data_IF_228903056812
#
_entry.id   IF_228903056812
#
_cell.length_a   1.000
_cell.length_b   1.000
_cell.length_c   1.000
_cell.angle_alpha   90.00
_cell.angle_beta   90.00
_cell.angle_gamma   90.00
#
_symmetry.space_group_name_H-M   'P 1'
#
loop_
_entity.id
_entity.type
_entity.pdbx_description
1 polymer ?
#
# COMPACT_ATOMS: atom_id res chain seq x y z
N UNK A 1 9.49 -8.35 -41.67
CA UNK A 1 9.00 -9.40 -41.71
C UNK A 1 8.80 -9.90 -40.04
N UNK A 2 7.29 -9.64 -39.75
CA UNK A 2 6.81 -10.00 -38.43
C UNK A 2 7.21 -11.60 -38.28
N UNK A 3 8.25 -11.66 -36.90
CA UNK A 3 9.40 -12.90 -36.47
C UNK A 3 7.69 -13.83 -36.01
N UNK A 4 7.35 -14.91 -36.68
CA UNK A 4 5.61 -15.58 -35.62
C UNK A 4 6.56 -15.51 -34.43
N UNK A 5 5.83 -15.20 -33.34
CA UNK A 5 5.94 -15.38 -32.16
C UNK A 5 5.28 -16.72 -31.44
N UNK A 6 6.17 -17.36 -30.93
CA UNK A 6 6.15 -19.11 -30.89
C UNK A 6 4.82 -18.77 -29.62
N UNK A 7 3.98 -19.20 -30.13
CA UNK A 7 2.71 -19.49 -29.55
C UNK A 7 2.37 -19.47 -27.81
N UNK A 8 3.65 -20.32 -27.07
CA UNK A 8 4.02 -19.93 -25.69
C UNK A 8 4.29 -18.76 -25.01
N UNK A 9 4.86 -18.22 -26.70
CA UNK A 9 5.56 -16.68 -25.61
C UNK A 9 4.03 -15.59 -25.71
N UNK A 10 2.85 -16.35 -26.33
CA UNK A 10 1.77 -15.03 -26.68
C UNK A 10 1.03 -15.52 -25.22
N UNK A 11 1.38 -16.95 -25.35
CA UNK A 11 0.22 -17.23 -24.08
C UNK A 11 1.12 -16.83 -23.08
N UNK A 12 2.07 -16.58 -22.77
CA UNK A 12 2.66 -16.11 -21.25
C UNK A 12 2.33 -14.43 -21.45
N UNK A 13 2.84 -13.55 -22.13
CA UNK A 13 2.00 -12.46 -22.33
C UNK A 13 0.53 -12.20 -22.02
N UNK A 14 -0.56 -13.21 -22.66
CA UNK A 14 -1.58 -13.06 -22.16
C UNK A 14 -2.24 -13.58 -20.64
N UNK A 15 -1.22 -14.37 -20.20
CA UNK A 15 -1.55 -14.45 -18.71
C UNK A 15 -1.17 -13.31 -18.30
N UNK A 16 -0.18 -12.90 -18.44
CA UNK A 16 0.82 -11.79 -17.34
C UNK A 16 -0.29 -10.68 -17.79
N UNK A 17 -1.01 -10.50 -19.08
CA UNK A 17 -2.20 -9.13 -19.01
C UNK A 17 -3.22 -9.41 -18.30
N UNK A 18 -3.56 -10.66 -17.77
CA UNK A 18 -4.63 -11.38 -17.50
C UNK A 18 -4.44 -10.99 -16.19
N UNK A 19 -3.41 -11.39 -15.56
CA UNK A 19 -3.14 -10.75 -14.07
C UNK A 19 -3.31 -9.31 -14.02
N UNK A 20 -2.36 -8.68 -14.72
CA UNK A 20 -2.89 -7.45 -14.17
C UNK A 20 -3.92 -6.99 -14.56
N UNK A 21 -5.00 -7.09 -15.35
CA UNK A 21 -6.20 -6.93 -15.64
C UNK A 21 -7.32 -7.19 -15.22
N UNK A 22 -6.83 -8.48 -14.15
CA UNK A 22 -7.94 -9.11 -13.28
C UNK A 22 -7.74 -8.38 -11.65
N UNK A 23 -6.22 -8.39 -11.61
CA UNK A 23 -5.86 -7.52 -9.87
C UNK A 23 -6.04 -6.10 -9.82
N UNK A 24 -6.58 -5.67 -8.66
CA UNK A 24 -6.60 -4.62 -7.91
C UNK A 24 -5.30 -3.89 -8.00
N UNK A 25 -4.55 -4.63 -7.07
CA UNK A 25 -3.04 -3.79 -6.94
C UNK A 25 -1.98 -5.21 -7.54
N UNK A 26 -0.86 -4.58 -8.12
CA UNK A 26 0.10 -5.36 -8.36
C UNK A 26 1.62 -5.27 -7.75
N UNK A 27 2.57 -5.49 -7.13
CA UNK A 27 3.86 -5.22 -6.65
C UNK A 27 4.65 -6.00 -7.51
N UNK A 28 5.73 -5.17 -7.85
CA UNK A 28 6.86 -5.91 -8.42
C UNK A 28 8.18 -5.46 -7.71
N UNK A 29 8.28 -7.04 -7.02
CA UNK A 29 9.09 -7.03 -5.65
C UNK A 29 10.70 -7.28 -6.34
N UNK A 30 12.24 -7.37 -6.00
CA UNK A 30 13.50 -7.86 -5.94
C UNK A 30 13.75 -8.95 -4.96
N UNK A 31 14.18 -10.06 -5.37
CA UNK A 31 14.30 -11.36 -4.06
C UNK A 31 15.43 -12.01 -4.43
N UNK A 32 16.60 -10.89 -5.04
CA UNK A 32 17.87 -11.40 -5.32
C UNK A 32 19.07 -11.97 -3.78
N UNK A 33 18.95 -13.02 -3.74
CA UNK A 33 20.04 -13.61 -2.26
C UNK A 33 18.81 -14.28 -1.52
N UNK A 34 17.66 -14.65 -1.43
CA UNK A 34 16.83 -15.37 -0.62
C UNK A 34 17.16 -17.27 -0.82
N UNK A 35 17.12 -17.84 0.13
CA UNK A 35 17.05 -18.92 0.12
C UNK A 35 15.92 -19.64 0.03
N UNK A 36 15.52 -20.82 -0.90
CA UNK A 36 14.35 -21.43 -0.89
C UNK A 36 13.32 -21.80 0.53
N UNK A 37 14.37 -22.17 1.43
CA UNK A 37 12.84 -21.87 2.62
C UNK A 37 12.71 -20.53 3.08
N UNK A 38 13.22 -19.53 2.75
CA UNK A 38 13.12 -18.26 3.05
C UNK A 38 11.55 -17.89 2.26
N UNK A 39 11.88 -18.03 0.83
CA UNK A 39 11.14 -17.60 -0.12
C UNK A 39 9.38 -18.59 -0.42
N UNK A 40 9.73 -19.65 0.39
CA UNK A 40 8.27 -20.09 0.28
C UNK A 40 7.77 -19.67 2.06
N UNK A 41 8.34 -19.56 3.27
CA UNK A 41 7.94 -18.89 3.77
C UNK A 41 7.45 -17.07 3.68
N UNK A 42 8.16 -16.48 3.14
CA UNK A 42 7.33 -15.11 2.25
C UNK A 42 6.28 -15.86 1.51
N UNK A 43 6.20 -17.01 0.53
CA UNK A 43 4.56 -17.52 -0.15
C UNK A 43 3.81 -17.52 1.15
N UNK A 44 4.24 -18.39 1.76
CA UNK A 44 3.15 -18.93 2.62
C UNK A 44 2.57 -17.56 3.64
N UNK A 45 3.21 -16.64 4.00
CA UNK A 45 2.40 -15.31 4.90
C UNK A 45 1.70 -14.67 3.50
N UNK A 46 1.99 -14.47 2.36
CA UNK A 46 1.06 -13.64 1.18
C UNK A 46 -0.08 -14.68 0.96
N UNK A 47 0.12 -16.21 0.94
CA UNK A 47 -1.10 -17.04 0.88
C UNK A 47 -2.41 -16.35 2.42
N UNK A 48 -1.25 -16.62 3.14
CA UNK A 48 -2.44 -15.83 4.66
C UNK A 48 -3.13 -14.75 4.71
N UNK A 49 -2.93 -14.10 3.58
CA UNK A 49 -3.15 -12.35 3.29
C UNK A 49 -4.40 -12.66 2.13
N UNK A 50 -4.23 -13.95 1.35
CA UNK A 50 -5.28 -14.05 -0.01
C UNK A 50 -4.83 -13.50 -1.17
N UNK A 51 -2.95 -13.59 -0.98
CA UNK A 51 -2.11 -12.81 -1.86
C UNK A 51 -1.18 -13.74 -2.42
N UNK A 52 -1.22 -13.47 -4.16
CA UNK A 52 -0.55 -14.74 -4.87
C UNK A 52 0.71 -14.07 -5.68
N UNK A 53 1.85 -15.02 -5.12
CA UNK A 53 3.03 -14.78 -5.37
C UNK A 53 3.41 -15.64 -6.83
N UNK A 54 3.87 -14.70 -7.89
CA UNK A 54 4.60 -15.33 -9.03
C UNK A 54 5.82 -15.08 -9.50
N UNK A 55 6.73 -15.82 -10.10
CA UNK A 55 7.84 -15.07 -10.44
C UNK A 55 7.73 -15.25 -12.02
N UNK A 56 8.07 -14.66 -12.91
CA UNK A 56 7.97 -14.10 -14.29
C UNK A 56 9.08 -13.30 -14.29
N UNK A 57 9.48 -13.60 -16.30
CA UNK A 57 10.43 -12.85 -16.96
C UNK A 57 9.85 -11.43 -17.04
N UNK A 58 10.78 -10.95 -16.74
CA UNK A 58 10.94 -9.15 -16.78
C UNK A 58 9.93 -8.64 -18.44
N UNK A 59 10.44 -9.38 -19.16
CA UNK A 59 10.04 -9.48 -20.74
C UNK A 59 8.82 -8.93 -21.09
N UNK A 60 8.04 -10.00 -20.25
CA UNK A 60 6.31 -10.93 -20.22
C UNK A 60 5.35 -9.66 -19.52
N UNK A 61 6.03 -9.26 -18.21
CA UNK A 61 5.93 -8.58 -17.60
C UNK A 61 5.64 -6.91 -18.05
N UNK A 62 6.35 -6.43 -18.99
CA UNK A 62 6.25 -5.29 -20.09
C UNK A 62 5.75 -5.74 -20.65
N UNK A 63 5.18 -6.67 -21.87
CA UNK A 63 4.42 -7.03 -22.63
C UNK A 63 2.85 -7.09 -22.24
N UNK A 64 3.03 -7.52 -20.92
CA UNK A 64 1.78 -7.42 -19.99
C UNK A 64 1.04 -6.25 -19.72
N UNK A 65 2.19 -5.31 -19.15
CA UNK A 65 1.75 -4.10 -19.22
C UNK A 65 1.62 -3.16 -20.46
N UNK A 66 2.32 -2.80 -21.14
CA UNK A 66 1.81 -2.89 -22.85
C UNK A 66 0.79 -2.97 -23.60
N UNK A 67 0.43 -4.13 -23.16
CA UNK A 67 -1.58 -4.60 -23.31
C UNK A 67 -2.51 -4.09 -22.07
N UNK A 68 -2.25 -3.46 -21.22
CA UNK A 68 -3.34 -3.06 -20.78
C UNK A 68 -2.91 -1.66 -20.62
N UNK A 69 -3.89 -0.97 -20.49
CA UNK A 69 -4.44 0.49 -20.62
C UNK A 69 -3.80 1.45 -19.50
N UNK A 70 -2.42 0.77 -19.17
CA UNK A 70 -2.00 1.54 -17.87
C UNK A 70 -0.69 2.56 -18.90
N UNK A 71 -0.77 3.72 -18.35
CA UNK A 71 0.28 4.71 -19.00
C UNK A 71 1.45 4.26 -18.18
N UNK A 72 2.74 3.84 -18.60
CA UNK A 72 3.64 3.58 -18.58
C UNK A 72 4.82 4.67 -18.80
N UNK A 73 4.93 5.28 -17.05
CA UNK A 73 5.71 6.25 -17.31
C UNK A 73 7.30 6.05 -18.26
N UNK A 74 7.70 7.48 -18.75
CA UNK A 74 9.04 6.91 -19.84
C UNK A 74 10.25 6.60 -18.98
N UNK A 75 11.08 5.50 -19.34
CA UNK A 75 11.91 5.30 -18.57
C UNK A 75 11.76 3.85 -17.70
N UNK A 76 10.56 3.75 -17.40
CA UNK A 76 9.90 2.39 -16.83
C UNK A 76 10.30 1.21 -17.39
N UNK A 77 11.82 0.80 -16.77
CA UNK A 77 12.33 -1.15 -17.02
C UNK A 77 12.63 -1.68 -15.94
N UNK A 78 12.04 -2.52 -16.15
CA UNK A 78 12.42 -4.11 -14.61
C UNK A 78 13.81 -4.30 -15.04
N UNK A 79 14.64 -4.50 -14.03
CA UNK A 79 15.93 -4.78 -14.36
C UNK A 79 16.17 -5.75 -13.42
N UNK A 80 16.54 -6.61 -13.44
CA UNK A 80 17.28 -7.99 -12.63
C UNK A 80 15.69 -8.68 -12.44
N UNK A 81 16.10 -9.95 -11.03
CA UNK A 81 14.86 -10.82 -10.62
C UNK A 81 13.67 -10.37 -10.41
N UNK A 82 12.84 -10.27 -10.77
CA UNK A 82 11.07 -9.49 -10.55
C UNK A 82 10.22 -11.08 -9.94
N UNK A 83 9.76 -10.86 -9.10
CA UNK A 83 8.60 -11.65 -8.68
C UNK A 83 7.50 -10.27 -8.52
N UNK A 84 5.99 -11.57 -8.63
CA UNK A 84 4.92 -10.46 -8.93
C UNK A 84 4.18 -10.76 -7.92
N UNK A 85 3.82 -10.15 -7.02
CA UNK A 85 2.78 -10.22 -6.29
C UNK A 85 1.03 -9.29 -6.16
N UNK A 86 0.65 -10.68 -6.72
CA UNK A 86 -0.63 -9.48 -7.22
C UNK A 86 -2.10 -9.62 -5.96
N UNK A 87 -3.10 -9.12 -5.99
CA UNK A 87 -4.72 -9.74 -5.26
C UNK A 87 -5.96 -8.30 -5.66
N UNK A 88 -6.75 -8.99 -5.02
CA UNK A 88 -8.03 -8.29 -4.85
C UNK A 88 -8.24 -7.28 -3.44
N UNK A 89 -8.67 -6.03 -3.66
CA UNK A 89 -9.37 -5.68 -2.42
C UNK A 89 -8.09 -4.63 -1.83
N UNK A 90 -7.65 -4.69 -0.95
CA UNK A 90 -7.12 -3.91 0.11
C UNK A 90 -5.39 -4.23 -0.48
N UNK A 91 -4.83 -2.63 -1.24
CA UNK A 91 -3.38 -3.27 -1.32
C UNK A 91 -2.27 -3.05 -0.28
N UNK A 92 -2.44 -2.59 1.18
CA UNK A 92 -1.84 -2.34 2.74
C UNK A 92 -1.27 -3.39 3.69
N UNK A 93 -2.26 -4.64 3.07
CA UNK A 93 -1.57 -5.35 4.38
C UNK A 93 -0.70 -6.29 3.19
N UNK A 94 -0.63 -6.41 2.19
CA UNK A 94 0.58 -7.58 1.50
C UNK A 94 1.72 -6.76 1.19
N UNK A 95 1.32 -5.11 1.37
CA UNK A 95 2.59 -4.83 1.23
C UNK A 95 3.34 -4.41 2.71
N UNK A 96 2.52 -4.22 3.89
CA UNK A 96 3.13 -4.98 5.29
C UNK A 96 4.03 -5.81 5.16
N UNK A 97 3.65 -7.04 4.71
CA UNK A 97 4.13 -8.16 4.81
C UNK A 97 5.62 -8.08 3.85
N UNK A 98 5.54 -7.59 2.78
CA UNK A 98 6.51 -7.12 1.85
C UNK A 98 7.77 -6.56 2.75
N UNK A 99 7.03 -5.52 3.47
CA UNK A 99 8.10 -4.25 3.91
C UNK A 99 8.60 -5.12 5.20
N UNK A 100 7.61 -5.57 6.51
CA UNK A 100 8.46 -6.69 7.37
C UNK A 100 9.39 -7.60 6.49
N UNK A 101 9.19 -8.30 5.85
CA UNK A 101 9.88 -9.60 5.28
C UNK A 101 11.46 -9.05 4.84
N UNK A 102 11.16 -7.46 4.04
CA UNK A 102 12.25 -6.69 3.71
C UNK A 102 13.17 -6.45 4.97
N UNK A 103 12.74 -6.07 6.01
CA UNK A 103 13.51 -5.48 7.25
C UNK A 103 14.39 -7.06 7.60
N UNK A 104 13.72 -8.07 7.85
CA UNK A 104 14.28 -9.94 8.12
C UNK A 104 15.50 -9.96 7.12
N UNK A 105 15.06 -9.74 6.02
CA UNK A 105 15.58 -10.31 4.87
C UNK A 105 16.37 -8.91 4.23
N UNK A 106 17.29 -8.00 3.85
CA UNK A 106 17.61 -7.14 3.21
C UNK A 106 17.72 -7.40 1.72
N UNK A 107 17.40 -8.70 1.32
CA UNK A 107 17.31 -9.52 -0.21
C UNK A 107 15.70 -8.99 -0.99
N UNK A 108 14.75 -8.18 -0.20
CA UNK A 108 13.38 -8.17 -0.30
C UNK A 108 13.50 -6.53 -0.72
N UNK A 109 13.14 -5.90 -2.11
CA UNK A 109 12.79 -4.63 -1.87
C UNK A 109 11.44 -4.58 -3.03
N UNK A 110 11.06 -3.29 -2.65
CA UNK A 110 10.04 -2.98 -4.02
C UNK A 110 10.71 -2.50 -5.23
N UNK A 111 10.36 -2.88 -6.38
CA UNK A 111 10.64 -1.68 -7.63
C UNK A 111 10.06 -0.91 -8.20
N UNK A 112 8.63 -1.60 -8.55
CA UNK A 112 7.39 -0.87 -8.51
C UNK A 112 6.39 -1.50 -8.13
N UNK A 113 5.13 -0.54 -8.07
CA UNK A 113 3.94 -0.95 -8.22
C UNK A 113 2.82 -0.87 -9.26
N UNK A 114 1.58 -1.58 -9.44
CA UNK A 114 0.61 -1.13 -10.04
C UNK A 114 -0.47 -1.01 -9.20
N UNK A 115 -1.28 0.29 -8.80
CA UNK A 115 -2.64 0.33 -7.58
C UNK A 115 -3.69 1.49 -8.72
N UNK A 116 -4.60 0.57 -8.60
CA UNK A 116 -5.69 1.00 -9.17
C UNK A 116 -5.72 1.98 -10.59
N UNK A 117 -5.09 1.20 -10.88
CA UNK A 117 -4.27 1.11 -12.79
C UNK A 117 -3.34 2.37 -12.84
N UNK A 118 -2.58 2.69 -11.72
CA UNK A 118 -1.44 3.77 -11.51
C UNK A 118 -0.06 2.48 -11.42
N UNK A 119 0.89 3.26 -12.10
CA UNK A 119 2.08 2.91 -11.47
C UNK A 119 2.82 3.88 -10.67
N UNK A 120 3.01 3.18 -9.55
CA UNK A 120 3.48 3.79 -8.39
C UNK A 120 5.35 3.68 -8.30
N UNK A 121 5.83 4.73 -7.69
CA UNK A 121 7.46 4.27 -7.90
C UNK A 121 7.71 3.60 -6.46
N UNK A 122 9.22 2.70 -6.37
CA UNK A 122 9.62 1.85 -5.15
C UNK A 122 9.67 2.79 -3.92
N UNK A 123 9.55 4.13 -3.34
CA UNK A 123 9.36 4.79 -2.86
C UNK A 123 7.74 5.06 -2.41
N UNK A 124 6.85 5.52 -3.40
CA UNK A 124 5.49 5.65 -3.07
C UNK A 124 4.99 3.67 -2.65
N UNK A 125 5.26 2.99 -3.11
CA UNK A 125 5.14 1.67 -3.07
C UNK A 125 5.12 1.27 -1.36
N UNK A 126 6.65 1.59 -0.97
CA UNK A 126 7.45 1.18 0.31
C UNK A 126 6.33 2.47 1.22
N UNK A 127 5.53 3.91 0.93
CA UNK A 127 5.12 4.14 1.32
C UNK A 127 3.50 3.64 1.85
N UNK A 128 2.73 3.32 0.72
CA UNK A 128 1.76 2.43 0.87
C UNK A 128 1.84 1.25 2.10
N UNK A 129 2.91 0.75 2.35
CA UNK A 129 3.06 -0.13 3.26
C UNK A 129 3.09 0.32 4.94
N UNK A 130 3.01 2.01 5.39
CA UNK A 130 3.02 2.42 6.29
C UNK A 130 1.12 2.88 6.21
N UNK A 131 0.97 2.91 5.26
CA UNK A 131 -1.10 3.25 5.69
C UNK A 131 -1.53 2.55 6.68
N UNK A 132 -2.66 2.90 7.42
CA UNK A 132 -3.74 1.91 8.15
C UNK A 132 -4.37 1.63 7.40
N UNK A 133 -5.29 0.08 7.62
CA UNK A 133 -6.35 -0.03 6.80
C UNK A 133 -7.19 0.75 5.93
N UNK A 134 -7.93 0.57 5.28
CA UNK A 134 -8.52 1.38 4.21
C UNK A 134 -9.81 1.32 5.60
N UNK A 135 -10.33 1.17 5.87
CA UNK A 135 -11.49 1.26 6.68
C UNK A 135 -11.17 2.58 7.78
N UNK A 136 -9.54 2.27 8.44
CA UNK A 136 -9.13 3.31 9.40
C UNK A 136 -9.23 4.65 8.75
N UNK A 137 -8.36 4.34 7.55
CA UNK A 137 -8.46 5.68 6.30
C UNK A 137 -9.73 6.74 6.54
N UNK A 138 -10.87 5.90 6.21
CA UNK A 138 -12.38 6.24 5.89
C UNK A 138 -12.43 6.82 7.26
N UNK A 139 -12.06 5.76 8.19
CA UNK A 139 -13.21 6.84 9.86
C UNK A 139 -11.75 7.97 9.87
N UNK A 140 -10.28 8.26 9.55
CA UNK A 140 -9.85 9.87 9.80
C UNK A 140 -10.21 10.59 8.38
N UNK A 141 -10.66 10.22 7.72
CA UNK A 141 -11.08 11.06 6.69
C UNK A 141 -12.59 11.59 7.19
N UNK A 142 -13.49 11.06 7.69
CA UNK A 142 -14.62 11.14 8.04
C UNK A 142 -14.43 12.06 9.45
N UNK A 143 -13.50 11.79 10.30
CA UNK A 143 -12.71 12.40 11.55
C UNK A 143 -12.66 14.26 11.37
N UNK A 144 -11.79 14.21 10.22
CA UNK A 144 -11.26 15.22 9.75
C UNK A 144 -12.38 16.37 8.87
N UNK A 145 -13.26 15.76 8.44
CA UNK A 145 -14.40 16.55 8.05
C UNK A 145 -15.14 17.07 9.06
N UNK A 146 -15.51 16.18 10.19
CA UNK A 146 -15.73 16.64 11.44
C UNK A 146 -15.34 17.79 12.60
N UNK A 147 -14.27 17.51 12.34
CA UNK A 147 -13.17 18.32 13.21
C UNK A 147 -13.20 19.66 13.56
N UNK A 148 -13.88 20.47 12.27
CA UNK A 148 -14.16 21.84 12.55
C UNK A 148 -15.64 22.22 12.94
N UNK A 149 -16.68 21.08 12.99
CA UNK A 149 -17.78 21.55 13.69
C UNK A 149 -17.28 20.97 15.32
N UNK A 150 -16.83 20.06 15.70
CA UNK A 150 -16.04 19.45 16.88
C UNK A 150 -15.53 20.76 17.31
N UNK A 151 -14.47 21.20 16.66
CA UNK A 151 -13.82 22.73 17.67
C UNK A 151 -14.65 23.96 17.56
N UNK A 152 -15.50 23.98 16.98
CA UNK A 152 -16.70 25.26 17.31
C UNK A 152 -17.47 24.79 18.46
N UNK A 153 -18.23 23.53 18.73
CA UNK A 153 -19.07 22.83 19.71
C UNK A 153 -17.71 23.16 21.01
N UNK A 154 -16.99 22.96 20.74
CA UNK A 154 -15.45 23.31 21.64
C UNK A 154 -15.70 24.38 22.58
N UNK A 155 -15.12 25.01 21.56
CA UNK A 155 -15.00 26.37 21.77
C UNK A 155 -16.25 27.22 22.92
N UNK A 156 -17.40 27.02 22.34
CA UNK A 156 -18.66 27.31 22.74
C UNK A 156 -18.47 26.91 23.85
N UNK A 157 -18.70 25.60 24.66
CA UNK A 157 -19.04 25.04 25.70
C UNK A 157 -17.38 25.61 26.38
N UNK A 158 -16.07 25.66 26.11
CA UNK A 158 -14.78 25.91 26.97
C UNK A 158 -15.39 27.67 27.30
N UNK A 159 -15.83 28.64 26.62
CA UNK A 159 -16.33 30.15 27.27
C UNK A 159 -17.14 29.54 28.76
N UNK A 160 -17.95 28.88 28.62
CA UNK A 160 -18.88 29.02 29.53
C UNK A 160 -18.13 27.89 30.89
N UNK A 161 -17.47 26.85 30.20
CA UNK A 161 -16.57 26.03 31.37
C UNK A 161 -15.71 27.32 32.07
N UNK A 162 -14.78 28.05 31.05
CA UNK A 162 -13.78 28.98 31.99
C UNK A 162 -14.27 29.78 33.16
N UNK A 163 -16.09 30.33 32.34
CA UNK A 163 -16.51 31.28 33.55
C UNK A 163 -16.69 30.56 34.88
N UNK A 164 -17.15 29.61 34.98
CA UNK A 164 -17.57 28.74 36.12
C UNK A 164 -16.19 28.14 36.42
N UNK A 165 -15.13 28.02 35.86
CA UNK A 165 -13.92 27.30 36.79
C UNK A 165 -13.35 29.45 37.49
N UNK A 166 -13.62 30.47 37.24
CA UNK A 166 -13.18 31.45 37.31
C UNK A 166 -14.13 31.41 38.46
N UNK A 167 -15.76 31.22 38.68
CA UNK A 167 -15.81 31.31 40.06
C UNK A 167 -15.70 30.32 40.79
N UNK A 168 -15.38 29.13 40.66
CA UNK A 168 -14.79 28.01 41.43
C UNK A 168 -13.64 28.81 41.92
N UNK A 169 -12.71 29.26 41.83
CA UNK A 169 -11.37 29.81 41.74
C UNK A 169 -11.69 30.66 42.96
N UNK A 170 -12.66 31.49 42.85
CA UNK A 170 -13.20 32.94 43.68
C UNK A 170 -13.20 32.11 44.64
N UNK A 171 -13.97 31.29 44.91
CA UNK A 171 -14.57 30.04 46.01
C UNK A 171 -13.71 29.72 46.83
N UNK A 172 -12.93 29.02 46.28
CA UNK A 172 -11.38 28.20 46.89
C UNK A 172 -10.61 29.43 47.74
N UNK A 173 -10.72 30.76 46.75
CA UNK A 173 -9.50 31.54 47.57
C UNK A 173 -10.54 32.16 48.78
N UNK A 174 -11.20 32.63 48.91
CA UNK A 174 -12.49 32.73 49.83
C UNK A 174 -12.21 31.68 51.04
N UNK A 175 -12.33 30.46 50.73
CA UNK A 175 -12.17 29.25 51.78
C UNK A 175 -10.88 29.21 52.41
N UNK A 176 -9.51 29.70 51.72
CA UNK A 176 -7.87 30.03 52.08
C UNK A 176 -8.14 30.91 52.88
N UNK A 177 -8.84 32.62 52.94
CA UNK A 177 -8.47 33.34 53.82
C UNK A 177 -9.25 33.66 54.73
N UNK A 178 -10.30 32.49 54.76
CA UNK A 178 -11.23 32.50 56.32
C UNK A 178 -10.08 31.45 57.20
#
# INVERSE_FOLDING_TARGET
MRKERRIEKVMMADYASGIVRESDYVYFITYIGIDVAGFSEFRDKLVDVGVECKVMKNSFIGLGLGNSDIELPDGFSLTGDTAVVFGHGDPCPPAKVIKEFGKTHECISFKSAVVDGSIVSAQQAQAVADLPSKEVLQSQLLGTMLAPAQNLLNLLNQSVAQFVGVIKAYQDKLEKES
#
